data_IF_693520235686
#
_entry.id   IF_693520235686
#
_cell.length_a   1.000
_cell.length_b   1.000
_cell.length_c   1.000
_cell.angle_alpha   90.00
_cell.angle_beta   90.00
_cell.angle_gamma   90.00
#
_symmetry.space_group_name_H-M   'P 1'
#
loop_
_entity.id
_entity.type
_entity.pdbx_description
1 polymer ?
#
# COMPACT_ATOMS: atom_id res chain seq x y z
N UNK A 1 -23.30 -15.72 4.39
CA UNK A 1 -23.09 -15.85 6.49
C UNK A 1 -24.03 -16.70 6.49
N UNK A 2 -23.22 -17.63 7.71
CA UNK A 2 -23.88 -18.53 8.44
C UNK A 2 -23.42 -18.36 10.01
N UNK A 3 -24.61 -18.74 10.74
CA UNK A 3 -24.79 -18.60 12.36
C UNK A 3 -24.29 -19.80 12.74
N UNK A 4 -23.33 -19.89 13.10
CA UNK A 4 -22.27 -20.88 14.35
C UNK A 4 -22.98 -21.45 15.47
N UNK A 5 -23.42 -20.60 16.12
CA UNK A 5 -24.39 -20.85 17.20
C UNK A 5 -23.75 -19.15 18.54
N UNK A 6 -24.09 -19.81 19.51
CA UNK A 6 -23.48 -18.83 20.51
C UNK A 6 -22.68 -19.57 21.56
N UNK A 7 -21.83 -18.61 22.40
CA UNK A 7 -20.56 -18.83 23.24
C UNK A 7 -19.41 -19.34 22.71
N UNK A 8 -18.27 -19.73 23.76
CA UNK A 8 -16.95 -19.95 23.25
C UNK A 8 -17.13 -20.79 22.56
N UNK A 9 -18.01 -22.12 22.65
CA UNK A 9 -18.21 -22.79 21.94
C UNK A 9 -18.28 -23.28 20.39
N UNK A 10 -19.03 -22.01 19.95
CA UNK A 10 -19.32 -21.32 18.91
C UNK A 10 -17.88 -20.88 18.04
N UNK A 11 -17.06 -20.28 18.36
CA UNK A 11 -15.87 -20.06 17.55
C UNK A 11 -14.84 -21.18 17.01
N UNK A 12 -14.63 -20.87 15.76
CA UNK A 12 -14.28 -21.74 14.68
C UNK A 12 -12.51 -22.24 15.90
N UNK A 13 -11.64 -21.03 16.01
CA UNK A 13 -10.44 -20.98 16.95
C UNK A 13 -9.47 -21.85 15.58
N UNK A 14 -7.93 -21.50 15.80
CA UNK A 14 -7.08 -21.68 15.28
C UNK A 14 -7.15 -20.66 14.30
N UNK A 15 -7.43 -19.22 14.50
CA UNK A 15 -7.63 -18.33 13.79
C UNK A 15 -6.19 -17.37 13.57
N UNK A 16 -5.65 -16.10 12.54
CA UNK A 16 -4.40 -15.43 12.31
C UNK A 16 -4.22 -15.05 13.68
N UNK A 17 -5.32 -14.15 14.65
CA UNK A 17 -5.20 -13.92 16.03
C UNK A 17 -4.52 -14.62 17.18
N UNK A 18 -5.18 -15.88 17.03
CA UNK A 18 -4.89 -16.97 17.93
C UNK A 18 -4.59 -18.02 17.05
N UNK A 19 -3.54 -18.69 16.69
CA UNK A 19 -3.42 -20.04 16.03
C UNK A 19 -3.54 -21.40 17.37
N UNK A 20 -3.29 -20.84 18.27
CA UNK A 20 -3.19 -21.60 19.26
C UNK A 20 -4.38 -21.95 20.16
N UNK A 21 -4.88 -21.34 19.71
CA UNK A 21 -6.23 -21.70 20.38
C UNK A 21 -6.30 -22.00 21.85
N UNK A 22 -5.58 -21.44 22.35
CA UNK A 22 -5.31 -21.87 24.03
C UNK A 22 -6.05 -20.97 24.65
N UNK A 23 -6.62 -19.86 24.52
CA UNK A 23 -7.37 -18.76 25.81
C UNK A 23 -6.44 -18.72 26.78
N UNK A 24 -5.36 -18.44 26.74
CA UNK A 24 -4.46 -17.43 27.61
C UNK A 24 -3.91 -16.39 26.85
N UNK A 25 -4.85 -15.83 26.15
CA UNK A 25 -4.79 -14.60 25.34
C UNK A 25 -4.60 -13.62 27.13
N UNK A 26 -3.63 -12.63 26.94
CA UNK A 26 -3.62 -11.36 27.79
C UNK A 26 -4.45 -10.98 27.92
N UNK A 27 -5.45 -10.60 28.83
CA UNK A 27 -6.58 -9.77 29.10
C UNK A 27 -6.36 -8.56 29.42
N UNK A 28 -4.96 -7.69 28.61
CA UNK A 28 -4.84 -6.35 29.43
C UNK A 28 -3.80 -5.72 28.72
N UNK A 29 -3.60 -6.22 27.31
CA UNK A 29 -2.61 -5.89 26.92
C UNK A 29 -0.69 -6.89 27.20
N UNK A 30 -1.21 -7.52 28.27
CA UNK A 30 0.11 -7.72 28.89
C UNK A 30 0.43 -9.20 27.77
N UNK A 31 1.71 -9.52 27.73
CA UNK A 31 1.93 -10.55 27.27
C UNK A 31 1.25 -12.22 26.80
N UNK A 32 0.58 -12.03 25.77
CA UNK A 32 -0.23 -12.72 25.50
C UNK A 32 0.21 -13.82 24.55
N UNK A 33 -0.50 -14.79 23.61
CA UNK A 33 0.56 -15.61 22.85
C UNK A 33 -0.26 -15.57 21.61
N UNK A 34 -0.57 -14.12 21.40
CA UNK A 34 -0.48 -13.50 20.01
C UNK A 34 0.41 -13.44 18.89
N UNK A 35 -0.61 -13.58 17.96
CA UNK A 35 0.11 -13.52 16.64
C UNK A 35 0.30 -12.47 16.18
N UNK A 36 0.16 -11.27 16.70
CA UNK A 36 -0.07 -9.68 16.46
C UNK A 36 1.70 -9.03 16.67
N UNK A 37 2.21 -8.11 15.60
CA UNK A 37 3.07 -7.51 16.07
C UNK A 37 2.62 -6.33 16.93
N UNK A 38 2.00 -5.73 16.38
CA UNK A 38 1.22 -4.29 17.02
C UNK A 38 -0.62 -4.70 17.18
N UNK A 39 -1.51 -3.76 18.14
CA UNK A 39 -2.64 -3.62 18.05
C UNK A 39 -2.83 -2.24 18.25
N UNK A 40 -3.95 -1.67 17.46
CA UNK A 40 -4.29 -0.29 18.02
C UNK A 40 -5.81 0.09 17.74
N UNK A 41 -6.36 0.73 18.87
CA UNK A 41 -7.69 1.02 18.84
C UNK A 41 -7.95 2.17 18.79
N UNK A 42 -9.76 2.67 18.37
CA UNK A 42 -9.61 4.33 18.61
C UNK A 42 -10.30 4.29 20.47
N UNK A 43 -10.21 3.30 21.21
CA UNK A 43 -10.21 3.24 22.72
C UNK A 43 -10.49 2.12 23.27
N UNK A 44 -9.88 2.12 24.59
CA UNK A 44 -9.72 0.70 25.59
C UNK A 44 -11.28 0.71 25.91
N UNK A 45 -11.95 0.71 25.68
CA UNK A 45 -13.19 0.64 26.26
C UNK A 45 -13.72 1.79 27.24
N UNK A 46 -14.88 1.60 28.04
CA UNK A 46 -15.31 2.15 28.96
C UNK A 46 -15.32 1.82 30.30
N UNK A 47 -15.22 0.32 30.92
CA UNK A 47 -15.08 -0.31 32.03
C UNK A 47 -13.85 -1.11 31.92
N UNK A 48 -13.42 -0.64 33.08
CA UNK A 48 -11.94 -1.65 33.32
C UNK A 48 -12.30 -3.21 32.59
N UNK A 49 -11.10 -3.66 32.48
CA UNK A 49 -11.53 -5.10 31.72
C UNK A 49 -12.03 -5.36 30.11
N UNK A 50 -13.16 -3.46 29.70
CA UNK A 50 -13.47 -4.18 28.99
C UNK A 50 -13.15 -3.71 26.97
N UNK A 51 -11.21 -3.92 27.15
CA UNK A 51 -10.64 -3.15 25.85
C UNK A 51 -10.81 -4.19 24.79
N UNK A 52 -10.47 -3.15 23.59
CA UNK A 52 -10.52 -3.39 22.61
C UNK A 52 -9.66 -4.92 22.20
N UNK A 53 -8.40 -5.00 22.71
CA UNK A 53 -7.82 -7.01 22.85
C UNK A 53 -8.88 -7.89 23.28
N UNK A 54 -9.66 -7.79 24.02
CA UNK A 54 -10.68 -9.00 24.06
C UNK A 54 -11.69 -8.73 22.62
N UNK A 55 -11.63 -8.05 22.31
CA UNK A 55 -11.99 -8.91 20.73
C UNK A 55 -11.26 -10.30 20.14
N UNK A 56 -10.16 -10.41 20.33
CA UNK A 56 -9.42 -11.26 20.01
C UNK A 56 -8.73 -12.27 20.88
N UNK A 57 -9.77 -12.58 21.98
CA UNK A 57 -8.62 -13.51 23.46
C UNK A 57 -9.60 -14.92 22.97
N UNK A 58 -10.38 -15.19 22.31
CA UNK A 58 -11.16 -16.37 22.24
C UNK A 58 -12.22 -16.46 23.21
N UNK A 59 -12.63 -15.37 23.94
CA UNK A 59 -13.44 -15.59 24.97
C UNK A 59 -14.60 -15.36 24.43
N UNK A 60 -16.05 -15.23 25.05
CA UNK A 60 -17.35 -15.50 24.49
C UNK A 60 -18.02 -15.05 26.22
N UNK A 61 -18.49 -14.02 26.82
CA UNK A 61 -19.00 -14.21 27.54
C UNK A 61 -19.22 -12.66 28.31
N UNK A 62 -19.25 -12.11 29.76
CA UNK A 62 -19.43 -10.75 30.31
C UNK A 62 -18.01 -10.35 30.87
N UNK A 63 -18.05 -8.94 31.19
CA UNK A 63 -16.99 -8.10 31.04
C UNK A 63 -15.77 -8.17 30.72
N UNK A 64 -14.51 -8.69 31.39
CA UNK A 64 -13.28 -8.63 30.36
C UNK A 64 -12.83 -10.06 29.40
N UNK A 65 -14.44 -10.50 28.69
CA UNK A 65 -14.17 -10.96 27.68
C UNK A 65 -15.03 -10.52 26.72
N UNK A 66 -15.08 -9.16 26.35
CA UNK A 66 -15.81 -7.95 25.43
C UNK A 66 -15.05 -6.95 25.15
N UNK A 67 -14.84 -6.26 24.01
CA UNK A 67 -15.09 -4.50 24.14
C UNK A 67 -16.19 -4.53 23.87
N UNK A 68 -16.37 -2.84 25.46
CA UNK A 68 -17.64 -2.24 24.83
C UNK A 68 -17.09 -1.15 25.98
N UNK A 69 -17.68 0.21 25.70
CA UNK A 69 -19.69 0.25 26.00
C UNK A 69 -19.00 2.04 25.72
N UNK A 70 -17.96 2.29 24.78
CA UNK A 70 -17.64 3.69 24.01
C UNK A 70 -18.88 4.36 23.16
N UNK A 71 -18.34 5.28 22.72
CA UNK A 71 -19.63 5.89 21.69
C UNK A 71 -19.86 4.96 20.11
N UNK A 72 -20.76 4.54 19.40
CA UNK A 72 -20.76 3.74 18.54
C UNK A 72 -19.92 3.95 17.21
N UNK A 73 -18.78 5.23 17.20
CA UNK A 73 -18.37 4.75 16.19
C UNK A 73 -17.10 4.56 16.83
N UNK A 74 -16.27 3.01 16.29
CA UNK A 74 -15.11 2.72 16.80
C UNK A 74 -14.43 2.07 15.93
N UNK A 75 -13.27 1.42 16.11
CA UNK A 75 -12.06 0.90 14.79
C UNK A 75 -10.92 -0.09 16.00
N UNK A 76 -10.41 -1.12 15.55
CA UNK A 76 -9.71 -1.90 16.15
C UNK A 76 -8.99 -2.31 14.86
N UNK A 77 -7.35 -2.33 14.86
CA UNK A 77 -7.01 -2.86 13.78
C UNK A 77 -6.15 -4.02 14.54
N UNK A 78 -5.67 -5.17 14.09
CA UNK A 78 -4.16 -6.10 14.38
C UNK A 78 -3.29 -5.91 12.70
N UNK A 79 -2.13 -6.03 13.12
CA UNK A 79 -0.81 -5.78 12.24
C UNK A 79 0.04 -7.24 12.11
N UNK A 80 -0.10 -8.00 11.35
CA UNK A 80 0.97 -9.40 11.37
C UNK A 80 2.23 -9.32 10.64
N UNK A 81 3.18 -9.67 11.08
CA UNK A 81 4.51 -9.76 10.85
C UNK A 81 4.85 -10.01 8.64
N UNK A 82 3.66 -10.86 8.25
CA UNK A 82 3.99 -10.76 6.80
C UNK A 82 2.18 -10.51 6.37
N UNK A 83 2.35 -10.65 5.67
CA UNK A 83 0.70 -10.06 4.96
C UNK A 83 0.01 -11.85 4.69
N UNK A 84 -1.29 -11.42 4.65
CA UNK A 84 -2.60 -12.87 4.63
C UNK A 84 -3.68 -12.54 3.39
N UNK A 85 -3.86 -13.14 2.64
CA UNK A 85 -5.39 -13.26 1.97
C UNK A 85 -6.54 -13.54 3.23
N UNK A 86 -7.09 -12.96 3.47
CA UNK A 86 -8.20 -13.15 3.97
C UNK A 86 -9.14 -13.83 3.38
N UNK A 87 -9.51 -14.86 4.15
CA UNK A 87 -10.71 -16.20 3.56
C UNK A 87 -11.87 -16.27 4.02
N UNK A 88 -11.94 -15.97 5.38
CA UNK A 88 -13.78 -15.74 6.11
C UNK A 88 -12.47 -15.09 7.22
N UNK A 89 -13.85 -14.62 8.23
CA UNK A 89 -14.01 -14.59 9.75
C UNK A 89 -15.13 -14.46 10.33
N UNK A 90 -15.00 -14.26 11.14
CA UNK A 90 -16.42 -14.74 12.89
C UNK A 90 -16.26 -13.39 13.00
N UNK A 91 -17.55 -12.99 13.74
CA UNK A 91 -17.93 -11.56 14.80
C UNK A 91 -18.62 -12.11 15.71
N UNK A 92 -18.88 -11.85 17.15
CA UNK A 92 -19.43 -12.31 17.93
C UNK A 92 -19.73 -10.76 18.78
N UNK A 93 -21.45 -11.24 18.71
CA UNK A 93 -22.23 -10.24 19.47
C UNK A 93 -22.08 -9.87 21.01
N UNK A 94 -22.23 -9.09 21.94
CA UNK A 94 -22.03 -9.08 23.18
C UNK A 94 -23.14 -9.87 24.06
N UNK A 95 -22.40 -9.46 25.03
CA UNK A 95 -23.58 -10.77 26.25
C UNK A 95 -25.05 -10.13 26.42
N UNK A 96 -25.19 -9.02 26.75
CA UNK A 96 -26.03 -8.14 26.92
C UNK A 96 -26.95 -7.32 26.17
N UNK A 97 -26.60 -6.08 25.86
CA UNK A 97 -27.76 -4.91 25.22
C UNK A 97 -27.72 -5.23 23.94
N UNK A 98 -28.34 -5.62 23.38
CA UNK A 98 -28.40 -5.90 22.23
C UNK A 98 -28.79 -4.50 20.78
N UNK A 99 -29.17 -3.61 21.41
CA UNK A 99 -28.51 -2.00 20.73
C UNK A 99 -26.88 -1.70 20.77
N UNK A 100 -26.30 -2.56 21.28
CA UNK A 100 -24.94 -1.95 21.44
C UNK A 100 -24.02 -2.52 20.21
N UNK A 101 -24.88 -3.82 19.45
CA UNK A 101 -24.72 -4.14 18.76
C UNK A 101 -23.88 -3.35 17.25
N UNK A 102 -23.41 -3.91 16.48
CA UNK A 102 -22.84 -3.05 15.11
C UNK A 102 -24.30 -3.31 14.01
N UNK A 103 -24.54 -2.37 13.60
CA UNK A 103 -25.13 -2.39 12.23
C UNK A 103 -24.93 -1.89 11.40
N UNK A 104 -23.72 -1.10 11.23
CA UNK A 104 -23.07 -0.47 10.18
C UNK A 104 -21.49 -0.31 10.10
N UNK A 105 -20.78 -1.27 9.70
CA UNK A 105 -19.85 -1.63 10.18
C UNK A 105 -18.70 -2.36 8.92
N UNK A 106 -17.13 -2.73 8.75
CA UNK A 106 -16.39 -3.19 7.65
C UNK A 106 -15.35 -4.29 8.66
N UNK A 107 -14.68 -4.61 7.83
CA UNK A 107 -13.57 -5.45 7.64
C UNK A 107 -12.55 -4.80 6.39
N UNK A 108 -11.62 -4.25 6.57
CA UNK A 108 -10.52 -3.80 6.03
C UNK A 108 -9.27 -3.99 6.26
N UNK A 109 -8.35 -4.03 4.92
CA UNK A 109 -7.10 -4.28 5.26
C UNK A 109 -6.18 -3.15 4.68
N UNK A 110 -4.91 -3.42 5.22
CA UNK A 110 -3.75 -2.23 5.18
C UNK A 110 -2.54 -3.07 4.61
N UNK A 111 -1.81 -2.12 3.99
CA UNK A 111 -0.23 -2.61 4.19
C UNK A 111 1.07 -1.60 4.78
N UNK A 112 0.11 -0.20 5.11
CA UNK A 112 0.77 0.41 5.80
C UNK A 112 -0.06 1.09 7.14
N UNK A 113 -1.04 0.83 7.41
CA UNK A 113 -1.59 0.65 8.44
C UNK A 113 -2.53 2.65 8.20
N UNK A 114 -2.45 3.38 6.96
CA UNK A 114 -2.86 4.34 6.73
C UNK A 114 -4.19 4.54 5.82
N UNK A 115 -3.58 3.57 4.26
CA UNK A 115 -4.79 3.63 3.80
C UNK A 115 -4.76 2.22 4.13
N UNK A 116 -6.64 2.14 3.71
CA UNK A 116 -7.57 0.85 4.02
C UNK A 116 -8.56 1.10 3.06
N UNK A 117 -8.29 -0.24 2.12
CA UNK A 117 -9.43 -1.44 1.47
C UNK A 117 -10.32 -1.83 1.88
N UNK A 118 -11.46 -1.74 1.73
CA UNK A 118 -12.67 -2.39 2.64
C UNK A 118 -12.61 -3.97 1.59
N UNK A 119 -12.42 -4.71 2.25
CA UNK A 119 -12.62 -6.50 2.33
C UNK A 119 -14.03 -6.89 2.16
N UNK A 120 -14.95 -6.17 3.13
CA UNK A 120 -16.04 -6.33 3.43
C UNK A 120 -16.88 -4.97 4.52
N UNK A 121 -17.93 -4.97 3.67
CA UNK A 121 -19.37 -4.31 4.23
C UNK A 121 -20.22 -4.56 4.69
N UNK A 122 -20.84 -4.50 5.78
CA UNK A 122 -22.48 -4.93 6.14
C UNK A 122 -23.30 -3.43 6.13
N UNK A 123 -24.37 -3.37 5.80
CA UNK A 123 -25.17 -2.63 6.47
C UNK A 123 -26.65 -2.99 5.62
N UNK A 124 -27.35 -3.22 6.51
CA UNK A 124 -28.94 -3.68 6.11
C UNK A 124 -29.76 -2.40 7.14
N UNK A 125 -29.86 -1.47 6.66
CA UNK A 125 -30.96 -0.15 7.20
C UNK A 125 -30.89 -0.18 8.34
N UNK A 126 -29.63 -0.10 9.13
CA UNK A 126 -29.63 -0.10 10.69
C UNK A 126 -30.44 -1.29 11.77
N UNK A 127 -30.43 -2.25 10.67
CA UNK A 127 -30.63 -3.64 11.51
C UNK A 127 -29.28 -4.60 11.68
N UNK A 128 -28.75 -4.97 13.24
CA UNK A 128 -27.68 -5.56 13.47
C UNK A 128 -27.92 -6.90 12.99
N UNK A 129 -27.04 -7.48 12.45
CA UNK A 129 -27.00 -9.37 11.88
C UNK A 129 -27.22 -10.09 13.00
N UNK A 130 -27.18 -9.44 14.29
CA UNK A 130 -26.91 -10.56 15.36
C UNK A 130 -28.74 -10.72 16.02
N UNK A 131 -29.21 -11.96 16.00
CA UNK A 131 -31.15 -12.44 16.25
C UNK A 131 -30.68 -13.14 17.92
N UNK A 132 -29.45 -13.28 18.36
CA UNK A 132 -29.32 -14.24 20.33
C UNK A 132 -27.61 -13.05 20.46
N UNK A 133 -27.84 -13.22 22.02
CA UNK A 133 -26.45 -12.75 22.90
C UNK A 133 -25.32 -13.66 22.11
N UNK A 134 -24.08 -13.30 22.44
CA UNK A 134 -23.21 -13.92 22.11
C UNK A 134 -23.19 -14.92 21.12
N UNK A 135 -23.76 -14.34 19.70
CA UNK A 135 -23.83 -15.22 18.35
C UNK A 135 -22.50 -15.19 17.89
N UNK A 136 -22.19 -15.82 17.60
CA UNK A 136 -20.85 -16.55 16.20
C UNK A 136 -21.46 -16.26 14.95
N UNK A 137 -21.44 -15.09 14.07
CA UNK A 137 -21.85 -15.50 12.58
C UNK A 137 -20.42 -15.31 11.97
N UNK A 138 -19.95 -16.37 11.08
CA UNK A 138 -19.36 -16.48 10.11
C UNK A 138 -19.66 -15.98 8.58
N UNK A 139 -18.69 -14.73 8.07
CA UNK A 139 -18.61 -14.55 6.94
C UNK A 139 -17.41 -14.94 6.08
N UNK A 140 -18.11 -15.16 4.79
CA UNK A 140 -16.90 -15.85 3.68
C UNK A 140 -16.87 -15.11 2.62
N UNK A 141 -15.90 -15.34 1.85
CA UNK A 141 -15.54 -14.63 0.34
C UNK A 141 -16.81 -15.09 -0.72
N UNK A 142 -17.02 -16.20 -0.72
CA UNK A 142 -18.18 -16.49 -1.56
C UNK A 142 -19.76 -16.43 -0.71
N UNK A 143 -20.03 -15.34 -1.82
CA UNK A 143 -21.76 -15.22 -1.64
C UNK A 143 -22.00 -14.45 -0.38
N UNK A 144 -21.22 -13.71 0.45
CA UNK A 144 -21.32 -12.37 1.52
C UNK A 144 -20.65 -11.54 0.95
N UNK A 145 -20.30 -11.17 -0.27
CA UNK A 145 -19.97 -9.53 -1.20
C UNK A 145 -18.51 -9.35 -0.21
N UNK A 146 -17.90 -10.34 0.28
CA UNK A 146 -16.75 -10.54 0.74
C UNK A 146 -16.02 -10.51 -0.74
N UNK A 147 -15.38 -9.20 -1.07
CA UNK A 147 -14.70 -9.18 -2.12
C UNK A 147 -13.02 -10.17 -2.29
N UNK A 148 -12.55 -10.78 -3.09
CA UNK A 148 -11.60 -11.35 -3.24
C UNK A 148 -10.10 -10.60 -2.58
N UNK A 149 -9.97 -10.66 -1.59
CA UNK A 149 -8.89 -9.90 -0.93
C UNK A 149 -7.41 -9.86 -1.41
N UNK A 150 -6.89 -8.76 -2.00
CA UNK A 150 -5.65 -8.86 -1.92
C UNK A 150 -4.68 -9.24 -0.50
N UNK A 151 -3.52 -9.47 -0.53
CA UNK A 151 -2.77 -9.95 0.74
C UNK A 151 -2.65 -8.42 1.60
N UNK A 152 -2.99 -8.50 2.58
CA UNK A 152 -2.65 -7.27 3.91
C UNK A 152 -1.70 -7.96 5.13
N UNK A 153 -1.23 -6.74 5.47
CA UNK A 153 -0.38 -7.22 7.49
C UNK A 153 -1.00 -6.69 8.17
N UNK A 154 -1.99 -5.53 7.85
CA UNK A 154 -2.76 -5.36 8.63
C UNK A 154 -4.57 -5.83 8.57
N UNK A 155 -5.49 -5.88 9.43
CA UNK A 155 -7.20 -5.93 9.58
C UNK A 155 -7.43 -5.45 10.46
N UNK A 156 -8.28 -4.27 9.65
CA UNK A 156 -9.23 -3.69 10.40
C UNK A 156 -10.67 -3.98 10.86
N UNK A 157 -11.24 -3.85 11.83
CA UNK A 157 -12.49 -3.76 11.98
C UNK A 157 -13.02 -2.26 12.60
N UNK A 158 -14.10 -1.82 11.52
CA UNK A 158 -14.61 -0.30 11.79
C UNK A 158 -15.85 -0.16 11.89
N UNK A 159 -16.76 0.46 12.99
CA UNK A 159 -18.40 0.65 12.93
C UNK A 159 -18.76 2.34 13.11
N UNK A 160 -19.48 2.73 12.44
CA UNK A 160 -20.15 3.44 12.40
C UNK A 160 -21.37 4.08 12.58
N UNK A 161 -22.28 2.84 12.63
CA UNK A 161 -23.45 2.82 14.06
C UNK A 161 -23.75 1.39 14.68
N UNK A 162 -24.43 1.58 15.35
CA UNK A 162 -25.28 0.66 16.76
C UNK A 162 -26.79 1.41 16.60
N UNK A 163 -27.03 0.47 17.36
CA UNK A 163 -28.95 0.95 17.82
C UNK A 163 -28.72 2.01 18.86
N UNK A 164 -27.99 2.50 19.05
CA UNK A 164 -27.63 3.40 20.62
C UNK A 164 -26.62 4.00 20.37
N UNK A 165 -25.68 4.82 21.48
CA UNK A 165 -24.57 5.45 21.59
C UNK A 165 -23.35 4.89 21.81
N UNK A 166 -23.51 3.75 22.11
CA UNK A 166 -22.39 2.74 22.51
C UNK A 166 -22.39 1.71 21.56
N UNK A 167 -21.01 0.64 21.86
CA UNK A 167 -20.74 -0.13 20.41
C UNK A 167 -19.95 -1.16 21.90
N UNK A 168 -20.69 -2.37 21.12
CA UNK A 168 -19.90 -3.70 21.50
C UNK A 168 -19.62 -5.06 21.27
N UNK A 169 -18.36 -5.60 21.16
CA UNK A 169 -18.38 -6.96 20.39
C UNK A 169 -17.61 -7.61 21.43
N UNK A 170 -17.82 -8.94 21.45
CA UNK A 170 -17.54 -10.37 22.28
C UNK A 170 -15.98 -10.53 21.37
N UNK A 171 -16.13 -10.94 20.21
CA UNK A 171 -14.81 -11.96 19.68
C UNK A 171 -15.08 -11.61 17.81
N UNK A 172 -13.74 -11.13 17.59
CA UNK A 172 -13.63 -11.34 15.96
C UNK A 172 -12.75 -11.95 15.57
N UNK A 173 -12.63 -13.46 14.74
CA UNK A 173 -11.44 -14.61 13.98
C UNK A 173 -11.37 -14.25 13.09
N UNK A 174 -9.87 -13.86 12.95
CA UNK A 174 -9.43 -13.31 11.29
C UNK A 174 -8.87 -15.31 10.40
N UNK A 175 -9.22 -15.75 9.18
CA UNK A 175 -8.68 -16.77 8.92
C UNK A 175 -8.29 -16.44 7.21
N UNK A 176 -7.00 -16.91 7.01
CA UNK A 176 -6.56 -16.94 5.69
C UNK A 176 -4.77 -17.05 5.37
N UNK A 177 -4.65 -17.25 4.61
CA UNK A 177 -3.42 -17.81 4.15
C UNK A 177 -2.19 -16.87 3.90
N UNK A 178 -1.14 -17.02 4.42
CA UNK A 178 0.08 -16.58 3.91
C UNK A 178 0.23 -15.99 2.44
N UNK A 179 1.07 -15.16 2.29
CA UNK A 179 0.73 -14.62 0.56
C UNK A 179 2.51 -15.10 0.95
N UNK A 180 2.56 -15.79 -0.54
CA UNK A 180 3.81 -16.07 -0.92
C UNK A 180 3.97 -15.64 -2.49
N UNK A 181 3.15 -15.13 -3.08
CA UNK A 181 3.09 -14.61 -4.35
C UNK A 181 4.04 -13.18 -4.37
N UNK A 182 5.02 -13.66 -5.64
CA UNK A 182 5.84 -12.19 -5.56
C UNK A 182 5.33 -11.09 -5.93
N UNK A 183 5.55 -9.85 -6.28
CA UNK A 183 5.37 -9.07 -6.55
C UNK A 183 5.56 -8.64 -8.37
N UNK A 184 4.75 -8.29 -9.13
CA UNK A 184 5.00 -8.25 -10.47
C UNK A 184 4.77 -6.68 -11.00
N UNK A 185 5.41 -6.53 -11.97
CA UNK A 185 5.30 -5.07 -12.81
C UNK A 185 4.58 -5.27 -13.77
N UNK A 186 3.39 -4.40 -13.22
CA UNK A 186 2.32 -4.46 -14.34
C UNK A 186 1.80 -3.60 -15.19
N UNK A 187 3.13 -2.42 -15.80
CA UNK A 187 3.18 -1.39 -16.13
C UNK A 187 3.96 -0.02 -15.64
N UNK A 188 4.80 0.87 -16.52
CA UNK A 188 6.04 1.76 -16.62
C UNK A 188 5.37 2.73 -17.31
N UNK A 189 5.88 4.24 -16.51
CA UNK A 189 5.69 5.11 -17.23
C UNK A 189 7.38 5.58 -17.26
N UNK A 190 8.07 6.31 -18.14
CA UNK A 190 7.60 5.64 -19.79
C UNK A 190 7.27 3.89 -19.55
N UNK A 191 6.39 3.27 -20.57
CA UNK A 191 6.35 2.15 -21.24
C UNK A 191 7.52 2.16 -21.95
N UNK A 192 7.42 0.80 -21.98
CA UNK A 192 8.60 -0.05 -22.90
C UNK A 192 8.44 -0.21 -24.47
N UNK A 193 9.70 1.04 -24.72
CA UNK A 193 9.70 1.30 -26.25
C UNK A 193 8.71 2.56 -26.50
N UNK A 194 8.49 3.46 -25.38
CA UNK A 194 7.87 4.59 -25.85
C UNK A 194 9.41 5.37 -26.26
N UNK A 195 8.62 6.99 -26.62
CA UNK A 195 9.89 7.76 -27.19
C UNK A 195 9.06 9.17 -27.36
N UNK A 196 9.26 10.07 -27.44
CA UNK A 196 9.44 11.70 -27.17
C UNK A 196 9.01 11.65 -25.52
N UNK A 197 10.05 10.96 -24.76
CA UNK A 197 10.05 11.22 -23.59
C UNK A 197 10.84 12.58 -22.92
N UNK A 198 10.35 13.53 -22.11
CA UNK A 198 11.28 14.38 -21.59
C UNK A 198 12.33 14.06 -20.76
N UNK A 199 13.35 15.14 -21.29
CA UNK A 199 14.44 14.51 -20.66
C UNK A 199 14.38 14.70 -19.20
N UNK A 200 13.96 15.24 -17.99
CA UNK A 200 13.67 15.63 -16.90
C UNK A 200 12.55 14.38 -16.49
N UNK A 201 11.95 13.74 -17.24
CA UNK A 201 10.56 12.49 -16.44
C UNK A 201 11.21 11.95 -15.92
N UNK A 202 10.28 11.48 -14.86
CA UNK A 202 10.47 10.74 -13.65
C UNK A 202 10.16 9.14 -14.41
N UNK A 203 10.81 8.03 -13.90
CA UNK A 203 10.30 6.26 -14.22
C UNK A 203 9.16 5.76 -13.06
N UNK A 204 8.16 5.74 -13.15
CA UNK A 204 7.29 5.37 -12.44
C UNK A 204 6.75 3.79 -12.96
N UNK A 205 7.07 2.87 -12.02
CA UNK A 205 6.33 1.14 -11.94
C UNK A 205 5.48 1.37 -11.03
N UNK A 206 4.30 0.63 -11.70
CA UNK A 206 3.21 0.22 -10.82
C UNK A 206 3.47 -1.30 -10.80
N UNK A 207 3.04 -1.91 -9.66
CA UNK A 207 3.20 -3.47 -9.06
C UNK A 207 1.85 -3.96 -9.11
N UNK A 208 2.13 -5.06 -8.97
CA UNK A 208 0.62 -5.96 -9.02
C UNK A 208 0.07 -5.80 -7.21
N UNK A 209 0.41 -5.10 -6.32
CA UNK A 209 0.92 -5.33 -5.11
C UNK A 209 1.56 -4.18 -4.58
N UNK A 210 1.43 -3.96 -3.31
CA UNK A 210 2.61 -3.01 -2.50
C UNK A 210 3.82 -3.45 -2.59
N UNK A 211 4.66 -2.68 -2.42
CA UNK A 211 6.27 -3.34 -2.27
C UNK A 211 6.69 -2.33 -1.32
N UNK A 212 7.86 -2.85 -0.89
CA UNK A 212 8.88 -1.87 -0.42
C UNK A 212 10.04 -1.84 -0.88
N UNK A 213 10.94 -0.78 -0.59
CA UNK A 213 12.20 -0.58 -1.21
C UNK A 213 12.81 -1.40 -0.06
N UNK A 214 14.06 -2.42 -0.52
CA UNK A 214 15.00 -2.98 0.17
C UNK A 214 16.16 -2.62 0.40
N UNK A 215 16.58 -3.34 -0.86
CA UNK A 215 18.22 -3.38 -1.14
C UNK A 215 18.75 -3.32 -2.83
N UNK A 216 19.68 -2.79 -3.08
CA UNK A 216 19.75 -2.90 -4.38
C UNK A 216 20.03 -1.67 -5.06
N UNK A 217 20.15 -1.50 -6.10
CA UNK A 217 20.08 -0.16 -7.38
C UNK A 217 19.35 -0.56 -8.49
N UNK A 218 18.53 0.43 -8.65
CA UNK A 218 18.02 0.81 -10.40
C UNK A 218 19.05 1.14 -10.99
N UNK A 219 19.52 0.93 -12.30
CA UNK A 219 20.76 1.11 -12.83
C UNK A 219 20.12 1.59 -14.54
N UNK A 220 20.47 3.22 -15.24
CA UNK A 220 19.93 3.68 -16.34
C UNK A 220 20.83 3.41 -17.28
N UNK A 221 20.92 3.07 -18.60
CA UNK A 221 22.19 2.76 -19.50
C UNK A 221 21.48 3.43 -20.35
N UNK A 222 22.35 3.70 -21.25
CA UNK A 222 22.26 4.30 -23.09
C UNK A 222 22.28 2.89 -23.66
N UNK A 223 20.98 2.80 -24.74
CA UNK A 223 20.88 1.46 -25.48
C UNK A 223 22.69 1.53 -26.72
N UNK A 224 23.07 2.39 -26.80
CA UNK A 224 24.21 3.02 -27.75
C UNK A 224 25.39 1.64 -27.58
N UNK A 225 25.77 2.15 -26.45
CA UNK A 225 27.20 1.56 -25.96
C UNK A 225 27.14 1.01 -24.94
N UNK A 226 25.97 0.73 -24.41
CA UNK A 226 25.99 0.28 -22.55
C UNK A 226 26.41 0.70 -21.61
N UNK A 227 27.18 2.19 -22.17
CA UNK A 227 26.95 2.77 -20.78
C UNK A 227 25.81 3.31 -19.58
N UNK A 228 26.82 3.26 -18.28
CA UNK A 228 25.95 3.31 -16.95
C UNK A 228 25.81 5.18 -17.13
N UNK A 229 23.99 5.53 -16.72
CA UNK A 229 24.15 7.01 -16.84
C UNK A 229 23.95 7.16 -15.23
N UNK A 230 23.19 6.12 -14.75
CA UNK A 230 23.32 6.42 -13.59
C UNK A 230 22.57 5.51 -12.52
N UNK A 231 23.45 5.18 -11.46
CA UNK A 231 23.32 3.91 -10.53
C UNK A 231 22.21 4.51 -9.37
N UNK A 232 20.99 4.18 -8.98
CA UNK A 232 20.59 4.85 -7.85
C UNK A 232 20.03 3.90 -6.96
N UNK A 233 20.66 3.90 -6.00
CA UNK A 233 20.04 3.36 -4.58
C UNK A 233 18.77 3.34 -4.76
N UNK A 234 17.99 2.30 -4.27
CA UNK A 234 16.15 1.84 -4.02
C UNK A 234 16.06 2.24 -2.65
N UNK A 235 16.61 2.79 -1.88
CA UNK A 235 16.34 3.17 -0.48
C UNK A 235 16.89 4.57 -0.37
N UNK A 236 17.46 5.38 -1.71
CA UNK A 236 17.54 6.67 -1.64
C UNK A 236 16.53 8.04 -1.62
N UNK A 237 16.44 8.85 -1.33
CA UNK A 237 15.75 10.18 -1.78
C UNK A 237 15.08 10.26 -3.06
N UNK A 238 16.00 9.43 -4.35
CA UNK A 238 15.31 9.35 -5.47
C UNK A 238 14.29 8.23 -5.58
N UNK A 239 13.84 7.72 -4.77
CA UNK A 239 12.98 6.43 -4.66
C UNK A 239 12.00 7.16 -3.86
N UNK A 240 11.06 6.89 -4.24
CA UNK A 240 9.42 7.19 -3.67
C UNK A 240 8.34 6.52 -3.95
N UNK A 241 7.58 6.22 -2.91
CA UNK A 241 6.61 5.33 -3.23
C UNK A 241 6.11 3.76 -2.39
N UNK A 242 7.44 3.72 -1.33
CA UNK A 242 7.88 2.26 -0.44
C UNK A 242 6.37 2.37 0.34
N UNK A 243 5.98 0.89 0.22
CA UNK A 243 4.42 0.77 1.20
C UNK A 243 3.22 0.63 0.58
N UNK A 244 3.82 1.10 -1.30
CA UNK A 244 2.41 1.14 -2.07
C UNK A 244 2.35 0.74 -3.51
N UNK A 245 1.66 0.11 -3.92
CA UNK A 245 2.05 -0.69 -5.37
C UNK A 245 2.20 0.58 -6.61
N UNK A 246 2.98 2.02 -6.12
CA UNK A 246 3.37 2.46 -7.09
C UNK A 246 4.81 2.99 -6.63
N UNK A 247 5.85 2.79 -7.56
CA UNK A 247 7.27 3.82 -7.24
C UNK A 247 7.38 4.62 -8.10
N UNK A 248 8.46 5.60 -7.86
CA UNK A 248 8.59 6.58 -8.42
C UNK A 248 10.21 6.65 -8.33
N UNK A 249 10.90 6.69 -9.39
CA UNK A 249 12.37 6.87 -9.58
C UNK A 249 12.79 8.26 -10.25
N UNK A 250 13.11 9.65 -9.40
CA UNK A 250 13.86 11.07 -9.95
C UNK A 250 15.19 10.58 -10.45
N UNK A 251 15.56 10.50 -11.52
CA UNK A 251 16.86 10.71 -11.94
C UNK A 251 17.71 12.13 -11.66
N UNK A 252 18.50 11.69 -11.17
CA UNK A 252 20.04 13.12 -10.33
C UNK A 252 19.63 14.17 -11.69
N UNK A 253 19.86 14.25 -12.85
CA UNK A 253 20.07 15.14 -13.83
C UNK A 253 19.34 14.48 -15.41
N UNK A 254 19.25 15.26 -15.51
CA UNK A 254 18.01 15.16 -16.89
C UNK A 254 18.91 14.39 -17.98
N UNK A 255 18.51 13.51 -18.43
CA UNK A 255 18.89 12.43 -19.93
C UNK A 255 19.08 13.27 -20.93
N UNK A 256 20.08 12.93 -21.71
CA UNK A 256 20.27 13.50 -23.25
C UNK A 256 18.97 13.06 -24.33
N UNK A 257 19.26 13.84 -25.04
CA UNK A 257 18.42 14.53 -26.22
C UNK A 257 18.00 13.25 -27.36
N UNK A 258 17.37 13.13 -27.63
CA UNK A 258 17.27 11.78 -28.61
C UNK A 258 17.88 10.25 -28.79
N UNK A 259 18.06 10.41 -27.24
CA UNK A 259 18.87 9.12 -26.56
C UNK A 259 18.16 7.73 -26.33
N UNK A 260 18.03 6.63 -26.65
CA UNK A 260 17.72 5.69 -25.95
C UNK A 260 17.93 4.95 -24.57
N UNK A 261 17.40 4.56 -23.68
CA UNK A 261 17.94 4.08 -22.22
C UNK A 261 17.22 2.86 -22.42
N UNK A 262 17.74 2.10 -21.27
CA UNK A 262 17.17 0.92 -20.85
C UNK A 262 17.21 0.83 -19.40
N UNK A 263 16.74 0.52 -18.86
CA UNK A 263 16.43 0.31 -17.42
C UNK A 263 16.26 -1.38 -16.55
N UNK A 264 17.61 -1.39 -15.64
CA UNK A 264 17.76 -2.34 -15.10
C UNK A 264 17.70 -2.36 -13.53
N UNK A 265 16.82 -3.38 -12.77
CA UNK A 265 16.42 -3.40 -11.31
C UNK A 265 17.15 -4.65 -10.69
N UNK A 266 17.58 -4.33 -9.91
CA UNK A 266 17.91 -5.60 -9.01
C UNK A 266 16.63 -6.72 -8.49
N UNK A 267 16.97 -7.80 -8.31
CA UNK A 267 16.40 -8.66 -7.70
C UNK A 267 15.70 -8.49 -6.38
N UNK A 268 16.79 -7.93 -5.52
CA UNK A 268 16.46 -7.61 -4.25
C UNK A 268 15.78 -6.06 -3.88
N UNK A 269 15.88 -5.56 -4.90
CA UNK A 269 15.68 -4.21 -4.60
C UNK A 269 14.27 -3.92 -3.91
N UNK A 270 13.13 -5.10 -4.39
CA UNK A 270 11.56 -4.48 -4.30
C UNK A 270 11.09 -5.68 -3.61
N UNK A 271 10.76 -5.80 -2.45
CA UNK A 271 10.13 -7.11 -1.71
C UNK A 271 8.77 -6.60 -1.53
N UNK A 272 7.50 -7.56 -0.93
CA UNK A 272 6.61 -7.13 -0.89
C UNK A 272 6.11 -7.67 1.16
N UNK A 273 5.07 -7.02 1.80
CA UNK A 273 4.92 -7.36 3.08
C UNK A 273 5.36 -8.56 3.86
N UNK A 274 5.36 -9.69 2.61
CA UNK A 274 5.77 -11.49 3.45
C UNK A 274 7.16 -11.53 2.65
N UNK A 275 7.65 -10.55 2.32
CA UNK A 275 9.27 -10.99 2.00
C UNK A 275 9.35 -11.56 0.69
N UNK A 276 8.62 -11.84 -0.28
CA UNK A 276 8.61 -12.40 -1.49
C UNK A 276 9.08 -11.09 -2.62
N UNK A 277 10.03 -11.64 -2.91
CA UNK A 277 11.10 -10.34 -3.74
C UNK A 277 11.08 -10.48 -4.97
N UNK A 278 10.76 -8.97 -5.93
CA UNK A 278 10.34 -8.72 -7.20
C UNK A 278 11.59 -9.33 -7.89
N UNK A 279 11.57 -10.10 -8.72
CA UNK A 279 12.26 -10.54 -9.64
C UNK A 279 13.55 -9.22 -10.42
N UNK A 280 13.14 -8.37 -10.37
CA UNK A 280 13.75 -7.24 -10.93
C UNK A 280 13.76 -7.04 -12.84
N UNK A 281 14.87 -6.49 -13.38
CA UNK A 281 14.73 -6.08 -14.53
C UNK A 281 16.63 -6.45 -14.67
N UNK A 282 16.61 -7.78 -15.74
CA UNK A 282 17.58 -7.95 -16.02
C UNK A 282 17.52 -8.22 -17.54
N UNK A 283 16.48 -7.75 -17.96
CA UNK A 283 16.82 -8.08 -19.92
C UNK A 283 17.07 -6.29 -20.40
N UNK A 284 18.18 -5.88 -20.93
CA UNK A 284 18.22 -4.32 -21.82
C UNK A 284 16.73 -4.46 -22.45
N UNK A 285 16.26 -5.45 -22.62
CA UNK A 285 14.59 -4.87 -23.55
C UNK A 285 13.32 -5.13 -22.83
N UNK A 286 13.25 -4.95 -21.64
CA UNK A 286 12.46 -5.26 -20.66
C UNK A 286 11.56 -4.01 -20.38
N UNK A 287 12.64 -2.92 -20.55
CA UNK A 287 11.79 -1.44 -20.13
C UNK A 287 13.08 -1.01 -20.81
N UNK A 288 12.77 0.20 -21.87
CA UNK A 288 13.52 1.03 -22.26
C UNK A 288 12.59 2.20 -23.48
N UNK A 289 13.39 3.14 -23.45
CA UNK A 289 12.33 4.08 -24.06
C UNK A 289 13.24 5.41 -24.45
N UNK A 290 12.91 6.36 -25.57
CA UNK A 290 14.16 7.24 -25.89
C UNK A 290 13.49 8.71 -25.94
N UNK A 291 14.08 9.67 -25.54
CA UNK A 291 13.84 10.79 -24.88
C UNK A 291 13.68 12.02 -26.35
N UNK A 292 12.75 12.73 -26.05
CA UNK A 292 12.62 13.79 -26.97
C UNK A 292 13.78 14.61 -27.77
N UNK A 293 13.46 14.89 -28.51
CA UNK A 293 14.19 16.08 -29.52
C UNK A 293 14.03 17.16 -28.95
N UNK A 294 15.10 17.50 -28.13
CA UNK A 294 14.93 19.30 -28.01
C UNK A 294 15.96 20.10 -28.59
N UNK A 295 15.09 21.01 -29.68
CA UNK A 295 15.63 21.66 -30.56
C UNK A 295 16.18 22.77 -29.74
N UNK A 296 17.75 22.83 -30.43
CA UNK A 296 18.54 24.19 -29.97
C UNK A 296 18.17 25.47 -30.19
N UNK A 297 18.27 26.22 -28.84
CA UNK A 297 17.55 28.08 -28.40
C UNK A 297 18.73 28.66 -28.30
N UNK A 298 18.26 29.78 -28.99
CA UNK A 298 19.68 30.99 -28.59
C UNK A 298 20.06 31.17 -27.32
N UNK A 299 20.82 31.05 -26.63
CA UNK A 299 21.17 31.17 -25.24
C UNK A 299 21.61 32.56 -24.93
N UNK A 300 22.42 33.27 -25.63
CA UNK A 300 23.20 34.49 -25.65
C UNK A 300 22.84 34.59 -27.00
N UNK A 301 23.54 36.27 -27.22
CA UNK A 301 24.29 36.54 -28.54
C UNK A 301 25.45 38.13 -27.80
N UNK A 302 26.56 37.86 -29.25
CA UNK A 302 27.21 39.41 -28.77
C UNK A 302 27.11 39.84 -30.49
N UNK A 303 26.97 40.81 -30.75
CA UNK A 303 25.93 41.77 -29.38
C UNK A 303 24.90 41.16 -28.82
N UNK A 304 24.65 41.94 -27.77
CA UNK A 304 23.54 41.50 -27.38
C UNK A 304 22.35 42.50 -28.16
N UNK A 305 21.14 41.78 -27.75
CA UNK A 305 19.85 42.51 -28.59
C UNK A 305 19.86 43.75 -27.69
N UNK A 306 19.37 44.61 -28.89
CA UNK A 306 19.32 45.78 -28.69
C UNK A 306 20.28 46.84 -28.08
N UNK A 307 21.65 46.23 -28.44
CA UNK A 307 23.18 46.59 -27.94
C UNK A 307 23.51 47.98 -28.92
N UNK A 308 23.99 48.98 -28.66
CA UNK A 308 24.29 50.54 -29.00
C UNK A 308 25.45 50.59 -29.15
N UNK A 309 26.24 51.45 -29.82
CA UNK A 309 27.50 51.87 -30.38
C UNK A 309 28.47 50.29 -30.27
N UNK A 310 28.16 49.42 -30.96
CA UNK A 310 28.74 48.33 -31.86
C UNK A 310 29.65 49.13 -33.22
N UNK A 311 31.19 47.95 -32.97
CA UNK A 311 31.87 48.79 -33.69
C UNK A 311 31.29 47.86 -35.04
N UNK A 312 31.59 48.52 -36.44
CA UNK A 312 31.15 48.32 -37.61
C UNK A 312 32.13 46.90 -38.09
N UNK A 313 32.78 46.32 -37.98
CA UNK A 313 33.40 45.04 -38.27
C UNK A 313 33.27 44.11 -37.00
N UNK A 314 32.29 44.01 -36.04
CA UNK A 314 32.11 43.36 -34.70
C UNK A 314 31.28 42.05 -35.17
N UNK A 315 31.86 40.83 -35.41
CA UNK A 315 31.25 39.78 -35.03
C UNK A 315 30.21 39.18 -34.44
N UNK A 316 29.20 39.13 -35.01
CA UNK A 316 28.40 38.38 -33.89
C UNK A 316 28.53 36.79 -33.91
N UNK A 317 28.42 37.09 -32.34
CA UNK A 317 28.72 35.37 -31.97
C UNK A 317 27.13 34.84 -31.25
N UNK A 318 26.63 33.65 -32.10
CA UNK A 318 25.74 33.17 -31.03
C UNK A 318 25.73 31.65 -29.61
N UNK A 319 25.10 31.64 -28.94
CA UNK A 319 25.71 30.93 -28.42
C UNK A 319 23.91 30.21 -28.04
N UNK A 320 24.55 28.94 -28.23
CA UNK A 320 23.03 28.03 -28.25
C UNK A 320 22.91 27.10 -26.87
N UNK A 321 22.03 26.50 -26.13
CA UNK A 321 21.31 25.87 -25.47
C UNK A 321 22.01 24.88 -25.67
N UNK A 322 22.71 24.01 -26.81
CA UNK A 322 23.01 22.51 -27.03
C UNK A 322 24.19 23.06 -28.44
N UNK A 323 25.14 21.97 -28.47
CA UNK A 323 25.91 21.90 -29.91
C UNK A 323 25.04 22.35 -31.22
N UNK A 324 25.85 23.12 -32.09
CA UNK A 324 24.94 23.03 -33.01
C UNK A 324 25.38 22.75 -34.57
N UNK A 325 25.29 22.26 -35.33
CA UNK A 325 25.90 22.06 -37.13
C UNK A 325 25.12 22.92 -37.76
N UNK A 326 25.96 23.85 -38.79
CA UNK A 326 25.51 24.62 -39.69
C UNK A 326 25.44 23.96 -40.57
N UNK A 327 23.87 24.26 -41.28
CA UNK A 327 23.42 23.41 -42.02
C UNK A 327 23.57 23.80 -43.53
N UNK A 328 21.94 24.49 -44.18
CA UNK A 328 21.81 25.32 -45.18
C UNK A 328 20.84 26.42 -44.40
N UNK A 329 21.56 27.19 -45.07
CA UNK A 329 20.61 29.32 -44.75
C UNK A 329 21.05 30.00 -45.03
N UNK A 330 20.65 31.24 -44.43
CA UNK A 330 21.31 32.48 -44.20
C UNK A 330 20.61 33.57 -43.02
N UNK A 331 21.58 33.61 -42.42
CA UNK A 331 21.49 34.71 -41.25
C UNK A 331 21.43 36.42 -42.00
N UNK A 332 20.17 36.65 -41.86
CA UNK A 332 19.46 37.90 -42.12
C UNK A 332 19.19 38.82 -41.25
#
# INVERSE_FOLDING_TARGET
>A
SSILGTGSGALIGGDLTDPENDGIDGTDGAAGNWNWTSIAASSDGQWGGEGAWNAFDNKVGSGDSKWCCNNPTQWVYVQFSQAYVLSHFTITSGNDVASRDPDIWKIQGSNNGNDWTDIFSYNNDGNSPFSARQQVIRYNGAGDDFDTPAAYSYFRYIVTSTGTSMHQINELEFFGTADSTAPTLSSSTPSDNATAIAADANIVLNFSESVDAESGNITIKKTSDNSTVETIDVTSGQVSGSGSSQITINPSSDLDSLTEYYVLIDSTAFDDSSSNSYAGISSTTALSFTTANILPTLSSSVPADNATSIAVDANIVLNFSESVDAESGNIT
#
